data_IF_853835097724
#
_entry.id   IF_853835097724
#
_cell.length_a   1.000
_cell.length_b   1.000
_cell.length_c   1.000
_cell.angle_alpha   90.00
_cell.angle_beta   90.00
_cell.angle_gamma   90.00
#
_symmetry.space_group_name_H-M   'P 1'
#
loop_
_entity.id
_entity.type
_entity.pdbx_description
1 polymer ?
#
# COMPACT_ATOMS: atom_id res chain seq x y z
N UNK A 1 -13.71 -12.57 2.61
CA UNK A 1 -12.41 -12.47 2.60
C UNK A 1 -12.06 -12.86 0.73
N UNK A 2 -11.64 -11.85 0.11
CA UNK A 2 -11.11 -11.65 -1.47
C UNK A 2 -10.04 -12.37 -1.71
N UNK A 3 -10.19 -13.39 -2.83
CA UNK A 3 -9.34 -14.06 -2.97
C UNK A 3 -8.19 -13.38 -3.76
N UNK A 4 -8.34 -12.23 -4.71
CA UNK A 4 -7.55 -11.59 -5.33
C UNK A 4 -6.18 -11.06 -5.07
N UNK A 5 -5.28 -11.33 -4.05
CA UNK A 5 -4.26 -10.77 -4.00
C UNK A 5 -2.68 -11.38 -4.46
N UNK A 6 -3.20 -12.73 -3.75
CA UNK A 6 -1.90 -13.68 -4.12
C UNK A 6 -1.67 -14.09 -5.45
N UNK A 7 -1.87 -12.93 -6.26
CA UNK A 7 -1.03 -13.28 -7.39
C UNK A 7 0.09 -11.98 -8.09
N UNK A 8 -0.26 -10.86 -6.86
CA UNK A 8 0.75 -9.53 -6.99
C UNK A 8 2.16 -9.59 -6.39
N UNK A 9 2.76 -10.64 -7.02
CA UNK A 9 4.31 -10.51 -7.25
C UNK A 9 4.95 -12.06 -7.02
N UNK A 10 3.83 -13.25 -6.95
CA UNK A 10 5.08 -14.57 -6.82
C UNK A 10 5.51 -14.90 -7.83
N UNK A 11 5.58 -14.61 -8.94
CA UNK A 11 6.93 -14.28 -9.80
C UNK A 11 8.39 -13.65 -9.42
N UNK A 12 9.25 -14.03 -9.00
CA UNK A 12 10.17 -13.17 -8.35
C UNK A 12 11.16 -12.75 -9.11
N UNK A 13 10.88 -12.41 -10.67
CA UNK A 13 11.77 -11.60 -11.56
C UNK A 13 10.97 -10.26 -11.68
N UNK A 14 10.25 -9.92 -12.10
CA UNK A 14 9.18 -9.13 -12.59
C UNK A 14 8.86 -7.83 -12.03
N UNK A 15 9.08 -7.50 -10.83
CA UNK A 15 9.06 -6.24 -9.92
C UNK A 15 10.80 -5.29 -8.98
N UNK A 16 11.73 -6.50 -10.39
CA UNK A 16 12.92 -5.53 -10.34
C UNK A 16 12.93 -4.14 -10.97
N UNK A 17 11.99 -3.87 -11.44
CA UNK A 17 12.26 -2.37 -12.28
C UNK A 17 11.57 -1.55 -11.87
N UNK A 18 10.86 -1.89 -10.99
CA UNK A 18 10.20 -1.01 -10.45
C UNK A 18 10.55 0.05 -8.98
N UNK A 19 10.51 1.06 -9.29
CA UNK A 19 11.39 1.40 -7.68
C UNK A 19 9.88 1.91 -6.76
N UNK A 20 9.10 2.71 -7.52
CA UNK A 20 7.62 2.51 -6.42
C UNK A 20 6.37 2.16 -7.16
N UNK A 21 5.97 1.41 -6.13
CA UNK A 21 4.04 0.86 -6.36
C UNK A 21 3.10 1.85 -5.66
N UNK A 22 2.36 1.24 -6.68
CA UNK A 22 1.04 2.66 -6.07
C UNK A 22 -0.23 1.50 -5.89
N UNK A 23 -0.83 1.30 -4.68
CA UNK A 23 -2.19 0.29 -4.86
C UNK A 23 -3.42 1.79 -4.75
N UNK A 24 -4.27 2.01 -5.22
CA UNK A 24 -5.21 2.66 -5.21
C UNK A 24 -6.57 2.26 -5.08
N UNK A 25 -7.57 2.71 -4.22
CA UNK A 25 -8.97 2.43 -3.77
C UNK A 25 -9.00 1.37 -3.30
N UNK A 26 -7.95 0.86 -2.24
CA UNK A 26 -7.88 -0.07 -1.50
C UNK A 26 -8.90 -0.93 -0.76
N UNK A 27 -9.92 0.14 -0.81
CA UNK A 27 -11.13 0.22 0.73
C UNK A 27 -10.33 -0.48 2.22
N UNK A 28 -8.69 -0.59 2.20
CA UNK A 28 -8.78 -0.87 3.59
C UNK A 28 -8.71 0.00 5.06
N UNK A 29 -9.63 -0.06 6.03
CA UNK A 29 -9.41 0.64 6.95
C UNK A 29 -7.91 1.20 7.46
N UNK A 30 -7.92 1.96 8.86
CA UNK A 30 -6.62 1.83 9.09
C UNK A 30 -6.16 0.69 10.25
N UNK A 31 -6.70 -0.15 10.79
CA UNK A 31 -6.67 -1.33 10.93
C UNK A 31 -5.70 -2.56 10.24
N UNK A 32 -7.00 -2.24 9.20
CA UNK A 32 -6.55 -3.57 8.12
C UNK A 32 -4.97 -3.43 7.62
N UNK A 33 -4.23 -2.76 7.36
CA UNK A 33 -3.05 -2.22 7.08
C UNK A 33 -2.05 -3.34 7.08
N UNK A 34 -2.57 -3.96 8.79
CA UNK A 34 -0.91 -4.74 8.95
C UNK A 34 -1.24 -6.46 8.13
N UNK A 35 -2.08 -7.06 7.98
CA UNK A 35 -2.68 -8.04 7.09
C UNK A 35 -2.55 -7.92 5.84
N UNK A 36 -2.14 -6.74 5.33
CA UNK A 36 -1.89 -6.33 3.57
C UNK A 36 -0.39 -6.40 3.22
N UNK A 37 0.44 -5.59 4.42
CA UNK A 37 2.00 -5.88 4.26
C UNK A 37 2.03 -7.40 4.21
N UNK A 38 1.52 -8.25 5.30
CA UNK A 38 1.94 -9.29 4.78
C UNK A 38 2.14 -10.30 3.52
N UNK A 39 0.93 -9.38 2.75
CA UNK A 39 0.95 -10.57 1.18
C UNK A 39 1.34 -9.56 0.32
N UNK A 40 1.69 -8.61 0.24
CA UNK A 40 2.72 -7.63 -0.41
C UNK A 40 4.26 -8.05 -0.62
N UNK A 41 4.58 -7.56 -2.04
CA UNK A 41 5.71 -7.67 -2.40
C UNK A 41 6.91 -7.60 -1.42
N UNK A 42 7.97 -8.52 -0.99
CA UNK A 42 9.27 -8.04 -0.57
C UNK A 42 10.26 -6.98 -1.28
N UNK A 43 11.06 -6.64 -0.61
CA UNK A 43 11.99 -5.42 -1.52
C UNK A 43 11.16 -4.10 -1.27
N UNK A 44 10.19 -3.97 -1.09
CA UNK A 44 9.48 -2.49 -1.08
C UNK A 44 9.06 -2.13 0.59
N UNK A 45 9.19 -0.91 0.96
CA UNK A 45 8.77 -0.34 2.17
C UNK A 45 7.67 -0.35 1.81
N UNK A 46 6.32 -0.70 2.66
CA UNK A 46 4.99 -0.49 2.10
C UNK A 46 4.53 0.62 3.00
N UNK A 47 3.38 1.73 3.12
CA UNK A 47 2.91 2.98 3.72
C UNK A 47 1.85 2.44 3.30
N UNK A 48 0.70 2.83 4.23
CA UNK A 48 -0.89 2.28 4.14
C UNK A 48 -1.41 3.92 4.62
N UNK A 49 -1.88 4.17 3.64
CA UNK A 49 -2.76 5.19 4.04
C UNK A 49 -4.38 5.04 3.86
N UNK A 50 -5.24 4.56 5.19
CA UNK A 50 -6.34 4.04 5.60
C UNK A 50 -7.74 4.39 4.60
N UNK A 51 -8.04 3.43 4.16
CA UNK A 51 -9.50 4.01 3.90
C UNK A 51 -10.35 5.01 5.10
N UNK A 52 -10.54 6.31 4.49
CA UNK A 52 -11.84 6.86 5.67
C UNK A 52 -13.26 6.64 5.01
N UNK A 53 -13.50 6.63 6.46
CA UNK A 53 -15.36 6.12 6.21
C UNK A 53 -16.16 7.66 6.61
N UNK A 54 -17.09 7.96 5.52
CA UNK A 54 -17.86 9.36 5.97
C UNK A 54 -18.76 9.02 6.82
N UNK A 55 -19.35 7.59 7.52
CA UNK A 55 -20.23 7.12 8.55
C UNK A 55 -20.02 6.32 9.26
N UNK A 56 -19.92 5.96 10.08
CA UNK A 56 -19.67 4.53 11.28
C UNK A 56 -20.42 3.56 10.85
N UNK A 57 -21.57 3.81 9.61
CA UNK A 57 -22.31 2.68 9.35
C UNK A 57 -22.17 2.28 7.85
N UNK A 58 -20.97 2.97 7.22
CA UNK A 58 -20.70 3.37 5.93
C UNK A 58 -19.97 2.48 5.27
N UNK A 59 -19.83 2.53 3.86
CA UNK A 59 -18.72 1.95 3.44
C UNK A 59 -16.83 2.56 3.78
N UNK A 60 -15.89 1.94 4.24
CA UNK A 60 -14.74 2.63 4.01
C UNK A 60 -14.82 2.96 2.21
N UNK A 61 -13.97 4.44 2.05
CA UNK A 61 -13.84 4.68 0.53
C UNK A 61 -12.18 5.11 0.41
N UNK A 62 -11.75 5.22 -0.51
CA UNK A 62 -10.65 5.27 -1.17
C UNK A 62 -9.57 4.25 -0.27
N UNK A 63 -8.52 4.97 0.38
CA UNK A 63 -7.46 4.25 1.07
C UNK A 63 -6.21 4.11 -0.37
N UNK A 64 -4.81 4.50 0.64
CA UNK A 64 -4.10 4.10 -0.31
C UNK A 64 -2.71 3.06 -0.16
N UNK A 65 -2.13 2.36 -0.66
CA UNK A 65 -1.01 1.51 -0.36
C UNK A 65 0.27 1.95 -1.38
N UNK A 66 1.39 2.35 -1.10
CA UNK A 66 2.10 2.78 -1.70
C UNK A 66 3.82 1.98 -0.93
N UNK A 67 4.41 1.23 -1.90
CA UNK A 67 5.22 0.64 -1.44
C UNK A 67 6.75 1.18 -2.86
N UNK A 68 7.61 1.75 -1.50
CA UNK A 68 9.03 2.25 -1.72
C UNK A 68 10.46 1.11 -2.01
N UNK A 69 10.56 1.24 -3.12
CA UNK A 69 11.76 0.28 -3.09
C UNK A 69 13.01 0.09 -1.60
N UNK A 70 13.38 -0.87 -1.25
CA UNK A 70 14.60 -0.91 -0.42
C UNK A 70 15.85 -0.47 -0.90
N UNK A 71 16.50 0.74 0.04
CA UNK A 71 17.30 0.88 -0.57
C UNK A 71 17.33 2.42 -1.02
N UNK A 72 15.88 3.40 -1.27
CA UNK A 72 15.75 4.08 -1.66
C UNK A 72 14.85 5.34 -0.50
N UNK A 73 15.78 6.04 -0.63
CA UNK A 73 14.90 7.17 0.36
C UNK A 73 13.87 8.28 -0.19
N UNK A 74 12.92 8.46 0.53
CA UNK A 74 11.62 9.44 0.11
C UNK A 74 12.37 11.06 1.02
N UNK A 75 12.73 11.59 -0.10
CA UNK A 75 13.02 13.16 0.50
C UNK A 75 12.15 14.12 1.11
N UNK A 76 12.02 14.33 1.95
CA UNK A 76 10.70 15.36 2.36
C UNK A 76 10.94 16.80 2.75
N UNK A 77 10.85 17.63 1.43
CA UNK A 77 11.27 18.85 1.75
C UNK A 77 10.06 19.55 2.63
N UNK A 78 10.98 19.91 3.90
CA UNK A 78 9.52 20.66 4.92
C UNK A 78 9.30 21.58 3.92
N UNK A 79 8.45 22.46 3.43
CA UNK A 79 7.90 23.73 3.01
C UNK A 79 8.04 24.17 4.65
N UNK A 80 9.09 25.22 4.82
CA UNK A 80 9.14 26.57 5.76
C UNK A 80 7.81 26.89 5.60
N UNK A 81 6.86 27.34 6.59
CA UNK A 81 5.89 28.00 6.90
C UNK A 81 6.38 29.89 6.93
#
# INVERSE_FOLDING_TARGET
MWRGWGKIGNSGGDLKGWDIMVLSETWIDEGGGGKVKKELPKGFRWECQGAKRRSRKGKVIGGMVIGVREGMEVRREEEEE
#
